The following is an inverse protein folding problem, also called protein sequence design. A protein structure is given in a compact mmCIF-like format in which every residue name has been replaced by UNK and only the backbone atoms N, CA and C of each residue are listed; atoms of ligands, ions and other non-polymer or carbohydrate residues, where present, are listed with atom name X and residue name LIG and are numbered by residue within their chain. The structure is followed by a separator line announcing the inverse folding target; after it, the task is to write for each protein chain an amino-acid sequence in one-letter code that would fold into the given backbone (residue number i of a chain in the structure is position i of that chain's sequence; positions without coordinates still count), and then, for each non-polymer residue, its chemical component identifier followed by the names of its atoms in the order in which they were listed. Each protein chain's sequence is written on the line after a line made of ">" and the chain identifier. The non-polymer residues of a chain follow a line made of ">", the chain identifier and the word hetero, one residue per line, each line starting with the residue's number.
data_IF_914626038885
#
_entry.id   IF_914626038885
#
_cell.length_a   1.000
_cell.length_b   1.000
_cell.length_c   1.000
_cell.angle_alpha   90.00
_cell.angle_beta   90.00
_cell.angle_gamma   90.00
#
_symmetry.space_group_name_H-M   'P 1'
#
loop_
_entity.id
_entity.type
_entity.pdbx_description
1 polymer ?
#
# COMPACT_ATOMS: atom_id res chain seq x y z
N UNK A 1 0.92 2.16 20.75
CA UNK A 1 0.58 2.63 19.81
C UNK A 1 -1.07 3.53 19.58
N UNK A 2 -1.73 2.79 20.38
CA UNK A 2 -3.12 3.49 20.06
C UNK A 2 -3.65 4.39 21.16
N UNK A 3 -3.08 4.16 22.60
CA UNK A 3 -2.60 5.52 23.60
C UNK A 3 -1.83 6.60 23.40
N UNK A 4 -0.56 5.82 22.93
CA UNK A 4 0.02 7.05 22.39
C UNK A 4 -0.16 8.29 21.40
N UNK A 5 -1.52 7.58 20.31
CA UNK A 5 -1.61 8.72 19.22
C UNK A 5 -2.78 9.53 20.14
N UNK A 6 -3.64 8.68 21.20
CA UNK A 6 -4.41 9.48 21.69
C UNK A 6 -3.81 10.56 22.36
N UNK A 7 -2.65 10.63 23.05
CA UNK A 7 -1.76 11.43 23.90
C UNK A 7 -1.13 12.52 22.86
N UNK A 8 -1.14 12.21 21.58
CA UNK A 8 -0.68 13.16 20.64
C UNK A 8 -1.45 13.97 20.50
N UNK A 9 -2.75 12.99 19.44
CA UNK A 9 -4.26 14.08 19.84
C UNK A 9 -4.59 15.00 20.23
N UNK A 10 -4.73 14.87 21.66
CA UNK A 10 -4.52 15.21 23.17
C UNK A 10 -4.00 16.84 23.24
N UNK A 11 -2.28 16.69 23.21
CA UNK A 11 -2.02 17.86 22.75
C UNK A 11 -1.97 19.03 21.79
N UNK A 12 -2.42 18.54 20.87
CA UNK A 12 -2.64 19.12 19.39
C UNK A 12 -3.75 19.95 19.99
N UNK A 13 -5.34 18.87 20.77
CA UNK A 13 -6.23 20.42 21.24
C UNK A 13 -6.26 21.17 22.11
N UNK A 14 -5.05 20.86 23.65
CA UNK A 14 -4.48 21.67 24.38
C UNK A 14 -4.05 22.96 23.88
N UNK A 15 -2.76 22.48 22.81
CA UNK A 15 -2.25 24.22 22.05
C UNK A 15 -3.51 24.94 21.56
N UNK A 16 -4.57 24.58 20.81
CA UNK A 16 -5.95 25.22 20.75
C UNK A 16 -7.04 25.73 21.53
N UNK A 17 -6.75 25.08 22.49
CA UNK A 17 -7.30 25.94 23.74
C UNK A 17 -8.73 25.26 23.63
N UNK A 18 -9.14 24.48 22.82
CA UNK A 18 -10.45 24.25 22.73
C UNK A 18 -11.03 23.18 24.18
N UNK A 19 -11.74 23.02 24.75
CA UNK A 19 -12.26 22.05 25.56
C UNK A 19 -12.72 20.81 25.33
N UNK A 20 -12.21 19.53 25.94
CA UNK A 20 -12.32 17.98 25.17
C UNK A 20 -12.50 17.10 26.43
N UNK A 21 -13.04 16.12 25.89
CA UNK A 21 -12.88 14.81 26.67
C UNK A 21 -13.20 13.16 25.43
N UNK A 22 -13.05 12.41 26.24
CA UNK A 22 -12.65 11.09 25.87
C UNK A 22 -13.71 9.76 26.15
N UNK A 23 -14.15 9.25 25.37
CA UNK A 23 -15.57 8.36 25.80
C UNK A 23 -14.82 6.83 24.69
N UNK A 24 -14.92 5.71 25.58
CA UNK A 24 -15.01 3.98 24.44
C UNK A 24 -16.67 3.84 23.86
N UNK A 25 -16.37 3.77 22.82
CA UNK A 25 -18.08 3.68 21.97
C UNK A 25 -18.21 2.19 22.13
N UNK A 26 -19.39 1.41 22.67
CA UNK A 26 -20.50 0.54 23.04
C UNK A 26 -20.33 -0.43 21.88
N UNK A 27 -19.99 -1.61 22.26
CA UNK A 27 -20.21 -2.67 20.99
C UNK A 27 -21.46 -2.84 19.88
N UNK A 28 -22.23 -2.00 20.44
CA UNK A 28 -23.31 -2.28 19.40
C UNK A 28 -23.70 -0.94 18.11
N UNK A 29 -22.55 -0.28 18.58
CA UNK A 29 -22.13 0.95 17.29
C UNK A 29 -20.95 1.21 16.64
N UNK A 30 -20.11 -0.05 16.99
CA UNK A 30 -19.13 -0.56 15.68
C UNK A 30 -19.35 -1.26 14.56
N UNK A 31 -18.60 -0.81 13.79
CA UNK A 31 -18.88 -1.59 12.22
C UNK A 31 -17.87 -2.32 12.45
N UNK A 32 -18.37 -3.59 11.65
CA UNK A 32 -17.93 -4.59 11.14
C UNK A 32 -16.19 -4.50 11.33
N UNK A 33 -15.35 -3.59 10.87
CA UNK A 33 -14.20 -3.79 10.61
C UNK A 33 -13.14 -3.37 11.40
N UNK A 34 -14.05 -2.80 13.04
CA UNK A 34 -13.18 -2.03 14.05
C UNK A 34 -13.73 -3.17 15.50
N UNK A 35 -12.34 -3.39 16.34
CA UNK A 35 -12.63 -4.41 17.70
C UNK A 35 -12.53 -3.52 18.50
N UNK A 36 -12.36 -2.23 18.78
CA UNK A 36 -12.45 -1.31 20.21
C UNK A 36 -12.27 0.01 19.54
N UNK A 37 -13.19 0.86 19.74
CA UNK A 37 -13.16 2.51 18.99
C UNK A 37 -13.40 3.31 20.57
N UNK A 38 -11.99 4.08 20.44
CA UNK A 38 -11.76 5.15 21.69
C UNK A 38 -11.77 6.78 20.77
N UNK A 39 -12.81 7.78 21.25
CA UNK A 39 -12.80 8.62 20.36
C UNK A 39 -12.61 9.98 21.10
N UNK A 40 -11.62 10.82 20.95
CA UNK A 40 -11.47 12.13 21.32
C UNK A 40 -12.75 13.06 21.00
N UNK A 41 -12.56 14.15 21.84
CA UNK A 41 -14.40 14.76 22.07
C UNK A 41 -14.36 16.20 22.08
N UNK A 42 -14.33 17.06 21.04
CA UNK A 42 -14.41 18.68 21.43
C UNK A 42 -15.56 18.99 21.92
N UNK A 43 -16.07 19.57 23.27
CA UNK A 43 -17.04 20.09 23.89
C UNK A 43 -17.77 21.23 22.97
N UNK A 44 -19.06 21.35 22.73
CA UNK A 44 -20.35 20.58 23.73
C UNK A 44 -20.28 18.62 23.40
N UNK A 45 -19.57 18.63 24.50
CA UNK A 45 -20.67 16.56 24.72
C UNK A 45 -20.67 15.66 23.28
N UNK A 46 -19.32 15.29 22.93
CA UNK A 46 -19.36 14.50 22.69
C UNK A 46 -19.16 12.95 20.96
N UNK A 47 -18.35 14.17 20.32
CA UNK A 47 -18.57 12.86 18.69
C UNK A 47 -16.68 13.04 18.67
N UNK A 48 -16.38 12.54 17.38
CA UNK A 48 -15.20 11.14 17.44
C UNK A 48 -13.95 11.54 16.56
N UNK A 49 -12.54 11.06 17.06
CA UNK A 49 -11.53 10.76 16.47
C UNK A 49 -10.77 9.32 16.72
N UNK A 50 -10.57 8.31 15.21
CA UNK A 50 -10.32 7.57 15.72
C UNK A 50 -8.11 7.22 15.04
N UNK A 51 -7.68 6.75 15.50
CA UNK A 51 -6.24 6.37 14.53
C UNK A 51 -6.87 6.18 13.48
N UNK A 52 -6.39 7.04 11.89
CA UNK A 52 -6.44 6.32 10.93
C UNK A 52 -5.30 5.59 10.51
N UNK A 53 -5.45 3.98 10.66
CA UNK A 53 -4.68 2.64 10.24
C UNK A 53 -4.55 2.90 8.78
N UNK A 54 -3.59 3.19 7.77
CA UNK A 54 -3.59 3.02 6.40
C UNK A 54 -2.24 1.31 6.17
N UNK A 55 -2.85 0.74 5.62
CA UNK A 55 -1.87 -0.23 5.33
C UNK A 55 -1.63 -0.29 3.40
N UNK A 56 -0.91 -0.10 2.95
CA UNK A 56 -0.15 -0.30 1.43
C UNK A 56 0.61 -0.75 1.33
N UNK A 57 0.37 -1.84 0.25
CA UNK A 57 1.68 -2.70 0.30
C UNK A 57 2.38 -2.27 -1.17
N UNK A 58 3.94 -2.25 -0.44
CA UNK A 58 4.48 -1.51 -1.34
C UNK A 58 5.07 -2.03 -2.73
N UNK A 59 5.37 -3.49 -2.91
CA UNK A 59 5.50 -4.19 -3.79
C UNK A 59 4.23 -5.07 -4.00
N UNK A 60 3.21 -5.84 -4.91
CA UNK A 60 3.22 -7.30 -5.07
C UNK A 60 3.95 -8.08 -6.07
N UNK A 61 5.28 -8.73 -5.46
CA UNK A 61 6.60 -9.10 -6.42
C UNK A 61 5.85 -9.70 -7.40
N UNK A 62 4.71 -10.61 -7.73
CA UNK A 62 4.42 -11.09 -8.96
C UNK A 62 3.90 -10.05 -9.84
N UNK A 63 3.13 -9.36 -9.54
CA UNK A 63 3.20 -7.89 -10.36
C UNK A 63 4.08 -7.02 -11.01
N UNK A 64 4.42 -6.76 -10.12
CA UNK A 64 5.95 -6.05 -10.03
C UNK A 64 6.94 -7.21 -11.21
N UNK A 65 7.07 -7.88 -11.06
CA UNK A 65 8.08 -8.75 -12.00
C UNK A 65 7.47 -8.71 -13.04
N UNK A 66 5.68 -8.95 -13.34
CA UNK A 66 5.22 -8.51 -14.57
C UNK A 66 5.40 -7.16 -15.45
N UNK A 67 5.30 -6.42 -14.50
CA UNK A 67 6.10 -4.94 -15.07
C UNK A 67 7.63 -4.69 -15.21
N UNK A 68 7.99 -5.06 -14.67
CA UNK A 68 9.64 -5.32 -14.81
C UNK A 68 9.96 -5.90 -16.25
N UNK A 69 9.08 -7.36 -16.35
CA UNK A 69 9.58 -8.28 -17.27
C UNK A 69 8.92 -7.43 -19.50
N UNK A 70 8.07 -6.84 -18.68
CA UNK A 70 7.45 -6.13 -19.57
C UNK A 70 8.25 -4.93 -20.29
N UNK A 71 8.93 -3.89 -19.00
CA UNK A 71 9.36 -2.62 -19.55
C UNK A 71 10.86 -2.50 -19.91
N UNK A 72 11.53 -3.70 -19.27
CA UNK A 72 12.77 -4.19 -19.63
C UNK A 72 13.25 -5.36 -20.85
N UNK A 73 12.11 -5.56 -21.31
CA UNK A 73 12.30 -6.12 -22.77
C UNK A 73 13.11 -5.81 -23.74
N UNK A 74 14.07 -6.33 -23.91
CA UNK A 74 15.08 -6.75 -25.50
C UNK A 74 14.62 -7.84 -26.27
N UNK A 75 15.39 -7.86 -27.58
CA UNK A 75 15.13 -8.51 -28.36
C UNK A 75 15.98 -10.08 -27.76
N UNK A 76 16.45 -9.71 -27.04
CA UNK A 76 17.05 -11.10 -26.75
C UNK A 76 17.31 -11.59 -25.09
N UNK A 77 16.41 -10.71 -24.43
CA UNK A 77 16.36 -11.10 -22.87
C UNK A 77 15.21 -10.14 -21.79
N UNK A 78 15.52 -9.71 -21.14
CA UNK A 78 15.55 -8.25 -20.11
C UNK A 78 16.46 -8.02 -19.22
N UNK A 79 16.45 -6.91 -19.43
CA UNK A 79 17.47 -5.95 -18.96
C UNK A 79 17.07 -5.91 -17.42
N UNK A 80 17.81 -6.20 -16.31
CA UNK A 80 17.42 -6.12 -14.87
C UNK A 80 17.86 -4.09 -14.55
N UNK A 81 16.94 -4.06 -13.95
CA UNK A 81 17.34 -2.50 -13.38
C UNK A 81 18.11 -1.90 -12.34
N UNK A 82 18.96 -0.89 -12.67
CA UNK A 82 20.13 -0.62 -11.82
C UNK A 82 19.86 -1.08 -10.03
N UNK A 83 18.81 -0.35 -9.90
CA UNK A 83 19.12 -1.22 -8.11
C UNK A 83 18.57 -2.45 -7.44
N UNK A 84 18.58 -2.85 -8.58
CA UNK A 84 18.18 -4.64 -8.67
C UNK A 84 19.20 -5.34 -8.63
N UNK A 85 20.50 -4.55 -9.64
CA UNK A 85 21.70 -5.42 -9.68
C UNK A 85 22.68 -5.40 -9.01
N UNK A 86 22.65 -5.23 -7.37
CA UNK A 86 23.28 -5.44 -6.12
C UNK A 86 22.96 -6.56 -5.73
N UNK A 87 21.49 -6.96 -5.54
CA UNK A 87 20.82 -8.02 -5.22
C UNK A 87 20.63 -9.14 -6.18
N UNK A 88 21.23 -9.00 -7.37
CA UNK A 88 21.75 -9.75 -8.71
C UNK A 88 22.73 -10.71 -8.78
N UNK A 89 23.73 -10.06 -7.72
CA UNK A 89 25.44 -10.76 -8.03
C UNK A 89 26.37 -9.64 -9.22
N UNK A 90 25.57 -8.09 -9.37
CA UNK A 90 26.12 -7.73 -10.55
C UNK A 90 25.67 -8.00 -11.80
N UNK A 91 24.67 -8.85 -12.07
CA UNK A 91 24.32 -9.37 -13.30
C UNK A 91 23.40 -7.83 -14.00
N UNK A 92 23.18 -7.63 -15.11
CA UNK A 92 22.99 -6.60 -15.76
C UNK A 92 21.52 -7.42 -17.00
N UNK A 93 21.64 -8.30 -17.11
CA UNK A 93 20.37 -8.60 -18.13
C UNK A 93 20.49 -10.28 -17.44
N UNK A 94 19.28 -10.56 -18.03
CA UNK A 94 18.90 -11.98 -18.28
C UNK A 94 18.17 -12.62 -19.59
N UNK A 95 18.97 -13.56 -20.18
CA UNK A 95 18.92 -13.85 -21.77
C UNK A 95 18.31 -14.64 -22.06
N UNK A 96 16.76 -14.63 -22.98
CA UNK A 96 15.88 -15.86 -23.35
C UNK A 96 16.77 -17.21 -23.68
N UNK A 97 16.51 -18.09 -22.31
CA UNK A 97 16.59 -19.58 -22.91
C UNK A 97 16.32 -20.06 -24.48
N UNK A 98 15.11 -19.68 -24.99
CA UNK A 98 14.62 -20.01 -26.11
C UNK A 98 14.54 -18.50 -27.43
N UNK A 99 14.59 -18.15 -28.14
CA UNK A 99 14.52 -17.43 -28.82
C UNK A 99 12.74 -17.12 -29.12
N UNK A 100 11.68 -16.03 -28.90
CA UNK A 100 10.72 -15.99 -29.08
C UNK A 100 10.22 -16.22 -30.77
N UNK A 101 9.75 -17.44 -30.56
CA UNK A 101 9.17 -18.26 -32.45
C UNK A 101 8.72 -17.15 -33.09
N UNK A 102 8.98 -16.99 -33.93
CA UNK A 102 8.34 -15.62 -35.21
C UNK A 102 6.80 -16.29 -35.67
N UNK A 103 5.87 -16.60 -34.79
CA UNK A 103 4.32 -16.59 -34.94
C UNK A 103 4.13 -15.78 -35.20
N UNK A 104 3.96 -14.87 -36.21
CA UNK A 104 3.05 -13.94 -36.28
C UNK A 104 1.61 -13.33 -36.11
N UNK A 105 0.56 -13.14 -35.73
CA UNK A 105 -0.83 -13.07 -35.64
C UNK A 105 -1.28 -13.43 -36.41
N UNK A 106 -1.79 -14.36 -37.04
CA UNK A 106 -2.04 -14.72 -37.99
C UNK A 106 -3.63 -14.52 -38.47
N UNK A 107 -3.50 -13.25 -39.65
CA UNK A 107 -5.11 -12.66 -39.44
C UNK A 107 -5.92 -13.88 -39.73
N UNK A 108 -7.04 -14.09 -38.72
CA UNK A 108 -7.86 -14.97 -39.06
C UNK A 108 -8.89 -14.24 -40.40
N UNK A 109 -8.61 -14.97 -42.18
CA UNK A 109 -9.15 -14.80 -43.04
C UNK A 109 -10.69 -15.20 -42.33
N UNK A 110 -11.68 -14.22 -42.46
CA UNK A 110 -12.84 -14.58 -42.40
C UNK A 110 -13.89 -15.23 -44.35
N UNK A 111 -14.02 -16.49 -44.05
CA UNK A 111 -14.91 -17.05 -44.88
C UNK A 111 -15.97 -17.07 -44.33
#
# INVERSE_FOLDING_TARGET
>A
MLEEMIINSEEFYKELKTPYRVVAIVSGALNDAAATKYDLEACNEQAKQYVHLLNSPLTATERTLCCVLENYQTENGVEIPEPLRVYMGGQSSLPFHKNPSTKGRGKKSKA
#
